data_IF_577573574544
#
_entry.id   IF_577573574544
#
_cell.length_a   1.000
_cell.length_b   1.000
_cell.length_c   1.000
_cell.angle_alpha   90.00
_cell.angle_beta   90.00
_cell.angle_gamma   90.00
#
_symmetry.space_group_name_H-M   'P 1'
#
loop_
_entity.id
_entity.type
_entity.pdbx_description
1 polymer ?
#
# COMPACT_ATOMS: atom_id res chain seq x y z
N UNK A 1 -17.88 -20.19 3.71
CA UNK A 1 -17.77 -19.68 2.59
C UNK A 1 -16.52 -19.87 1.82
N UNK A 2 -16.32 -20.60 0.81
CA UNK A 2 -14.77 -20.54 0.44
C UNK A 2 -14.18 -19.12 0.03
N UNK A 3 -12.92 -19.07 0.31
CA UNK A 3 -11.71 -18.11 0.05
C UNK A 3 -11.44 -18.35 -1.96
N UNK A 4 -11.89 -17.52 -2.02
CA UNK A 4 -12.08 -17.16 -4.04
C UNK A 4 -13.63 -17.31 -4.83
N UNK A 5 -14.24 -17.44 -3.45
CA UNK A 5 -16.32 -17.27 -4.15
C UNK A 5 -15.94 -16.31 -4.59
N UNK A 6 -17.04 -15.62 -5.79
CA UNK A 6 -17.73 -14.42 -5.97
C UNK A 6 -18.32 -13.71 -5.21
N UNK A 7 -19.08 -14.25 -4.38
CA UNK A 7 -20.00 -13.55 -2.92
C UNK A 7 -19.05 -12.74 -2.00
N UNK A 8 -18.26 -12.18 -2.10
CA UNK A 8 -17.32 -11.07 -1.24
C UNK A 8 -16.42 -10.00 -2.12
N UNK A 9 -17.13 -9.51 -3.14
CA UNK A 9 -16.51 -8.78 -3.61
C UNK A 9 -15.46 -7.27 -2.86
N UNK A 10 -15.88 -7.06 -1.98
CA UNK A 10 -15.59 -6.06 -1.04
C UNK A 10 -14.00 -6.16 -0.17
N UNK A 11 -13.64 -8.00 -0.49
CA UNK A 11 -12.68 -8.18 -0.04
C UNK A 11 -11.54 -7.86 -0.58
N UNK A 12 -11.63 -7.59 -2.06
CA UNK A 12 -10.77 -7.30 -3.08
C UNK A 12 -10.14 -5.88 -2.69
N UNK A 13 -10.90 -5.31 -1.96
CA UNK A 13 -10.26 -3.87 -1.46
C UNK A 13 -8.91 -4.05 -0.62
N UNK A 14 -9.57 -4.84 0.52
CA UNK A 14 -8.83 -5.11 1.53
C UNK A 14 -7.62 -5.76 1.34
N UNK A 15 -7.22 -7.12 0.35
CA UNK A 15 -6.37 -6.99 -0.39
C UNK A 15 -5.47 -6.68 -0.85
N UNK A 16 -6.00 -5.47 -1.83
CA UNK A 16 -5.33 -4.37 -2.73
C UNK A 16 -4.46 -3.33 -1.40
N UNK A 17 -5.45 -3.06 -0.27
CA UNK A 17 -4.74 -2.35 0.47
C UNK A 17 -3.10 -3.12 1.27
N UNK A 18 -3.52 -3.99 1.24
CA UNK A 18 -2.38 -5.63 2.47
C UNK A 18 -1.04 -5.09 0.94
N UNK A 19 -1.48 -5.10 -0.12
CA UNK A 19 -0.64 -5.68 -1.07
C UNK A 19 0.06 -4.35 -1.61
N UNK A 20 -0.38 -3.70 -1.58
CA UNK A 20 0.33 -2.05 -1.78
C UNK A 20 1.40 -1.69 -0.43
N UNK A 21 0.62 -1.75 1.06
CA UNK A 21 1.56 -1.18 1.75
C UNK A 21 2.60 -2.62 2.08
N UNK A 22 2.41 -3.70 1.96
CA UNK A 22 3.12 -4.70 2.60
C UNK A 22 4.06 -5.54 1.69
N UNK A 23 3.61 -5.09 -0.08
CA UNK A 23 4.28 -5.93 -0.74
C UNK A 23 5.81 -5.34 -1.12
N UNK A 24 5.02 -3.83 -1.28
CA UNK A 24 6.47 -3.00 -1.65
C UNK A 24 7.92 -2.88 -0.75
N UNK A 25 6.61 -3.07 1.01
CA UNK A 25 7.60 -3.07 2.17
C UNK A 25 8.94 -4.06 1.94
N UNK A 26 7.95 -5.42 1.28
CA UNK A 26 9.35 -6.56 0.99
C UNK A 26 9.92 -6.38 0.70
N UNK A 27 9.39 -5.90 -1.20
CA UNK A 27 10.53 -5.73 -1.73
C UNK A 27 11.33 -4.88 -1.71
N UNK A 28 11.45 -3.87 -1.08
CA UNK A 28 11.97 -2.62 0.01
C UNK A 28 13.03 -3.37 1.02
N UNK A 29 13.19 -4.57 1.54
CA UNK A 29 13.48 -5.45 2.16
C UNK A 29 14.71 -6.30 1.41
N UNK A 30 14.30 -6.69 0.43
CA UNK A 30 15.31 -7.18 -0.57
C UNK A 30 14.23 -8.20 -1.37
N UNK A 31 13.04 -8.66 -1.29
CA UNK A 31 12.46 -9.44 -1.64
C UNK A 31 12.40 -9.05 -3.25
N UNK A 32 12.25 -10.14 -4.03
CA UNK A 32 12.56 -9.75 -5.67
C UNK A 32 10.84 -9.83 -6.19
N UNK A 33 10.08 -10.65 -5.39
CA UNK A 33 9.06 -10.60 -5.84
C UNK A 33 8.19 -11.49 -4.50
N UNK A 34 6.48 -11.41 -4.73
CA UNK A 34 5.98 -12.37 -3.99
C UNK A 34 4.77 -13.04 -4.82
N UNK A 35 4.86 -14.15 -4.60
CA UNK A 35 3.86 -15.11 -5.33
C UNK A 35 2.44 -15.85 -4.33
N UNK A 36 1.48 -15.33 -4.12
CA UNK A 36 0.29 -15.77 -3.52
C UNK A 36 -0.04 -17.32 -4.32
N UNK A 37 -0.09 -18.87 -3.36
CA UNK A 37 -0.45 -19.82 -3.60
C UNK A 37 -1.53 -19.59 -4.55
N UNK A 38 -2.21 -18.88 -4.46
CA UNK A 38 -3.92 -18.74 -4.35
C UNK A 38 -4.05 -17.77 -5.97
N UNK A 39 -3.29 -17.18 -6.44
CA UNK A 39 -3.24 -15.94 -7.14
C UNK A 39 -4.15 -15.82 -8.33
N UNK A 40 -5.12 -16.87 -8.58
CA UNK A 40 -5.58 -16.81 -9.58
C UNK A 40 -7.23 -16.16 -8.89
N UNK A 41 -7.52 -16.07 -7.70
CA UNK A 41 -8.28 -15.82 -7.10
C UNK A 41 -8.83 -13.88 -7.24
N UNK A 42 -7.63 -13.19 -7.70
CA UNK A 42 -7.80 -12.23 -7.83
C UNK A 42 -8.56 -11.57 -9.17
N UNK A 43 -8.53 -12.47 -10.19
CA UNK A 43 -9.55 -12.49 -11.48
C UNK A 43 -10.83 -12.71 -11.17
N UNK A 44 -11.85 -12.09 -11.80
CA UNK A 44 -13.08 -12.22 -12.15
C UNK A 44 -13.30 -12.76 -13.61
N UNK A 45 -14.20 -13.35 -13.80
CA UNK A 45 -14.90 -13.56 -15.41
C UNK A 45 -15.49 -12.51 -16.18
N UNK A 46 -15.19 -11.73 -17.33
CA UNK A 46 -16.42 -10.74 -17.45
C UNK A 46 -17.72 -12.00 -17.84
N UNK A 47 -18.63 -10.73 -18.63
CA UNK A 47 -19.96 -11.38 -18.57
C UNK A 47 -19.83 -11.88 -20.02
N UNK A 48 -20.91 -12.71 -19.40
CA UNK A 48 -21.42 -13.20 -21.28
C UNK A 48 -19.98 -14.30 -21.37
N UNK A 49 -19.04 -14.71 -20.32
CA UNK A 49 -18.39 -15.65 -21.39
C UNK A 49 -18.87 -16.76 -21.26
N UNK A 50 -18.83 -17.95 -22.67
CA UNK A 50 -19.43 -19.08 -22.86
C UNK A 50 -18.40 -20.18 -22.33
N UNK A 51 -19.65 -20.37 -21.22
CA UNK A 51 -19.68 -21.73 -20.14
C UNK A 51 -19.75 -23.12 -20.77
N UNK A 52 -20.20 -22.94 -21.85
CA UNK A 52 -20.59 -24.31 -22.66
C UNK A 52 -19.25 -25.56 -22.47
N UNK A 53 -20.04 -26.54 -22.64
CA UNK A 53 -19.20 -27.70 -22.93
C UNK A 53 -18.32 -27.67 -24.65
N UNK A 54 -17.28 -27.81 -25.05
CA UNK A 54 -16.20 -27.31 -25.84
C UNK A 54 -16.03 -28.97 -26.64
N UNK A 55 -16.40 -29.08 -27.21
CA UNK A 55 -16.03 -30.56 -27.71
C UNK A 55 -14.60 -30.49 -28.75
N UNK A 56 -13.43 -31.28 -28.45
CA UNK A 56 -12.23 -31.09 -28.85
C UNK A 56 -11.60 -32.57 -30.47
N UNK A 57 -11.78 -32.35 -31.27
CA UNK A 57 -11.46 -32.96 -32.20
C UNK A 57 -10.58 -33.97 -31.96
N UNK A 58 -10.95 -35.21 -31.73
CA UNK A 58 -9.81 -36.67 -31.42
C UNK A 58 -10.16 -37.32 -32.76
N UNK A 59 -8.91 -37.88 -32.52
CA UNK A 59 -8.80 -39.12 -33.43
C UNK A 59 -9.09 -40.76 -33.27
N UNK A 60 -10.45 -40.70 -33.34
CA UNK A 60 -11.22 -42.12 -32.65
C UNK A 60 -10.56 -42.85 -33.95
N UNK A 61 -9.51 -43.14 -34.93
CA UNK A 61 -8.93 -44.43 -35.15
C UNK A 61 -7.76 -44.63 -34.82
N UNK A 62 -6.81 -43.43 -34.53
CA UNK A 62 -5.43 -43.79 -33.94
C UNK A 62 -5.59 -43.70 -32.27
N UNK A 63 -6.60 -44.08 -31.70
CA UNK A 63 -7.18 -43.99 -29.78
C UNK A 63 -5.27 -44.48 -29.25
N UNK A 64 -5.26 -45.57 -29.84
CA UNK A 64 -3.83 -46.55 -28.97
C UNK A 64 -2.63 -46.01 -29.08
N UNK A 65 -2.93 -44.79 -28.23
CA UNK A 65 -1.54 -43.98 -27.24
C UNK A 65 -1.46 -43.72 -26.40
N UNK A 66 -0.24 -44.14 -25.62
CA UNK A 66 -0.70 -44.07 -23.94
C UNK A 66 -0.89 -42.61 -23.28
N UNK A 67 -1.80 -42.66 -22.59
CA UNK A 67 -2.08 -41.35 -22.00
C UNK A 67 -4.02 -41.05 -22.26
N UNK A 68 -4.11 -40.03 -21.29
CA UNK A 68 -5.55 -39.56 -21.82
C UNK A 68 -5.73 -38.50 -23.54
N UNK A 69 -6.90 -39.51 -24.02
CA UNK A 69 -7.13 -38.22 -25.01
C UNK A 69 -8.15 -37.52 -24.84
N UNK A 70 -8.07 -36.06 -24.58
CA UNK A 70 -9.89 -35.44 -24.18
C UNK A 70 -10.60 -34.99 -25.77
N UNK A 71 -12.09 -35.44 -25.23
CA UNK A 71 -12.95 -35.61 -26.05
C UNK A 71 -13.85 -34.18 -26.09
N UNK A 72 -13.94 -33.39 -24.79
CA UNK A 72 -14.35 -32.19 -24.44
C UNK A 72 -13.97 -31.94 -23.21
N UNK A 73 -13.77 -30.25 -23.33
CA UNK A 73 -13.33 -29.45 -21.98
C UNK A 73 -15.07 -28.82 -21.41
N UNK A 74 -15.41 -29.28 -20.32
CA UNK A 74 -16.46 -28.62 -19.37
C UNK A 74 -16.13 -28.92 -17.71
N UNK A 75 -17.14 -28.11 -17.19
CA UNK A 75 -16.77 -28.13 -15.33
C UNK A 75 -15.24 -27.82 -15.33
N UNK A 76 -15.21 -26.62 -15.82
CA UNK A 76 -13.72 -26.19 -15.85
C UNK A 76 -13.69 -25.38 -14.48
N UNK A 77 -12.54 -25.78 -13.43
CA UNK A 77 -11.97 -25.10 -12.54
C UNK A 77 -11.82 -23.46 -12.42
N UNK A 78 -13.22 -22.68 -12.37
CA UNK A 78 -12.56 -21.41 -12.72
C UNK A 78 -11.42 -20.50 -12.23
N UNK A 79 -10.12 -20.74 -12.81
CA UNK A 79 -8.92 -19.98 -12.47
C UNK A 79 -8.46 -19.35 -13.13
N UNK A 80 -8.09 -17.72 -13.43
CA UNK A 80 -7.85 -17.78 -14.84
C UNK A 80 -6.12 -18.50 -14.97
N UNK A 81 -5.78 -18.80 -14.43
CA UNK A 81 -4.68 -20.00 -14.58
C UNK A 81 -4.92 -21.22 -15.36
N UNK A 82 -5.99 -21.45 -15.12
CA UNK A 82 -6.88 -23.09 -15.59
C UNK A 82 -7.86 -23.04 -16.47
N UNK A 83 -8.67 -21.93 -16.72
CA UNK A 83 -10.00 -22.46 -17.32
C UNK A 83 -10.46 -20.63 -18.11
N UNK A 84 -10.69 -21.22 -19.44
CA UNK A 84 -10.68 -19.94 -20.15
C UNK A 84 -9.98 -19.18 -21.06
N UNK A 85 -10.26 -18.63 -21.69
CA UNK A 85 -9.15 -17.32 -22.26
C UNK A 85 -8.14 -16.17 -21.52
N UNK A 86 -7.05 -16.06 -21.61
CA UNK A 86 -6.61 -14.64 -20.78
C UNK A 86 -7.19 -13.69 -20.55
N UNK A 87 -7.93 -13.33 -21.78
CA UNK A 87 -8.67 -12.11 -22.40
C UNK A 87 -10.19 -12.41 -21.43
N UNK A 88 -10.79 -13.52 -21.26
CA UNK A 88 -12.41 -13.63 -20.62
C UNK A 88 -12.25 -13.13 -19.35
N UNK A 89 -10.73 -13.05 -18.47
CA UNK A 89 -10.57 -12.30 -17.31
C UNK A 89 -10.42 -10.70 -17.21
N UNK A 90 -10.91 -10.65 -15.88
CA UNK A 90 -10.99 -8.79 -15.73
C UNK A 90 -9.43 -9.13 -13.96
N UNK A 91 -9.31 -8.29 -13.89
CA UNK A 91 -8.10 -8.16 -12.93
C UNK A 91 -8.69 -7.34 -11.95
N UNK A 92 -9.42 -8.21 -11.01
CA UNK A 92 -10.24 -7.02 -9.94
C UNK A 92 -8.64 -5.68 -9.11
N UNK A 93 -9.30 -5.23 -8.26
CA UNK A 93 -8.24 -4.17 -7.92
C UNK A 93 -7.14 -4.72 -6.82
N UNK A 94 -7.38 -6.28 -6.12
CA UNK A 94 -6.67 -6.65 -5.53
C UNK A 94 -5.51 -7.04 -7.00
N UNK A 95 -5.83 -7.90 -7.64
CA UNK A 95 -4.80 -8.63 -8.87
C UNK A 95 -3.78 -7.01 -9.79
N UNK A 96 -4.79 -6.19 -9.70
CA UNK A 96 -4.13 -4.80 -10.05
C UNK A 96 -3.30 -4.20 -9.20
N UNK A 97 -3.57 -4.36 -7.78
CA UNK A 97 -1.92 -4.09 -6.92
C UNK A 97 -1.32 -5.24 -7.10
N UNK A 98 -1.77 -6.23 -7.24
CA UNK A 98 -0.51 -7.57 -6.91
C UNK A 98 -0.06 -7.26 -8.22
N UNK A 99 -0.11 -7.14 -9.27
CA UNK A 99 0.37 -6.63 -10.38
C UNK A 99 1.91 -5.54 -10.26
N UNK A 100 1.20 -4.36 -10.30
CA UNK A 100 1.93 -3.36 -9.87
C UNK A 100 2.87 -3.60 -8.46
N UNK A 101 2.80 -4.23 -7.71
CA UNK A 101 3.53 -4.72 -6.87
C UNK A 101 4.51 -5.80 -6.95
N UNK A 102 4.52 -6.38 -7.88
CA UNK A 102 5.04 -7.79 -8.20
C UNK A 102 5.85 -7.32 -9.67
N UNK A 103 5.66 -6.59 -10.47
CA UNK A 103 6.56 -5.80 -11.86
C UNK A 103 7.74 -6.09 -11.57
N UNK A 104 8.60 -6.09 -12.39
CA UNK A 104 10.34 -6.12 -12.52
C UNK A 104 10.88 -4.62 -11.72
N UNK A 105 10.53 -3.47 -12.13
CA UNK A 105 9.89 -2.34 -11.81
C UNK A 105 9.15 -1.33 -10.59
N UNK A 106 9.93 -1.01 -9.56
CA UNK A 106 8.71 -0.45 -8.47
C UNK A 106 9.10 0.89 -8.13
N UNK A 107 8.44 1.98 -8.32
CA UNK A 107 8.74 2.98 -7.29
C UNK A 107 7.72 3.82 -6.88
N UNK A 108 7.87 4.29 -5.21
CA UNK A 108 6.89 4.92 -4.98
C UNK A 108 7.46 5.78 -3.57
N UNK A 109 5.88 6.29 -2.69
CA UNK A 109 6.74 7.17 -1.73
C UNK A 109 6.77 6.32 -0.42
N UNK A 110 7.87 6.03 0.23
CA UNK A 110 7.96 5.28 1.36
C UNK A 110 8.04 6.77 2.54
N UNK A 111 8.11 5.86 3.87
CA UNK A 111 8.25 6.83 4.71
C UNK A 111 9.43 7.27 5.17
N UNK A 112 9.94 7.69 6.36
CA UNK A 112 11.51 8.98 6.37
C UNK A 112 12.74 7.57 6.40
N UNK A 113 13.57 8.10 5.99
CA UNK A 113 14.83 7.53 5.39
C UNK A 113 15.17 5.92 6.86
N UNK A 114 14.86 6.74 7.82
CA UNK A 114 15.22 5.57 9.21
C UNK A 114 14.00 4.43 9.80
N UNK A 115 12.88 5.26 8.82
CA UNK A 115 11.55 4.50 9.35
C UNK A 115 10.35 4.20 7.82
N UNK A 116 11.54 3.46 6.77
CA UNK A 116 10.93 3.56 5.51
C UNK A 116 9.45 2.77 5.37
N UNK A 117 8.76 2.07 6.06
CA UNK A 117 7.63 1.67 6.47
C UNK A 117 6.84 2.29 7.24
N UNK A 118 6.98 3.67 8.25
CA UNK A 118 6.48 4.49 8.49
C UNK A 118 5.51 5.58 7.69
N UNK A 119 4.09 5.59 8.37
CA UNK A 119 2.93 6.01 7.42
C UNK A 119 2.67 7.71 8.12
N UNK A 120 3.73 7.98 8.95
CA UNK A 120 3.79 8.93 9.68
C UNK A 120 3.01 10.45 8.58
N UNK A 121 2.07 10.69 8.90
CA UNK A 121 1.09 12.00 8.00
C UNK A 121 0.32 13.15 8.89
N UNK A 122 0.46 12.66 10.22
CA UNK A 122 -0.03 14.07 11.30
C UNK A 122 1.07 15.01 11.49
N UNK A 123 1.18 16.22 10.82
CA UNK A 123 2.01 17.21 11.43
C UNK A 123 1.46 18.35 12.05
N UNK A 124 2.37 19.15 12.84
CA UNK A 124 1.87 20.51 12.92
C UNK A 124 2.12 21.65 11.85
N UNK A 125 1.96 22.66 12.42
CA UNK A 125 2.49 23.83 11.12
C UNK A 125 4.03 24.29 12.11
N UNK A 126 5.44 23.99 11.17
CA UNK A 126 6.42 24.28 11.34
C UNK A 126 7.02 23.11 11.95
N UNK A 127 6.77 22.22 12.12
CA UNK A 127 7.06 20.95 11.11
C UNK A 127 8.00 20.53 10.30
N UNK A 128 8.91 19.69 10.22
CA UNK A 128 9.64 18.80 9.39
C UNK A 128 9.03 17.79 9.16
N UNK A 129 8.78 17.48 7.42
CA UNK A 129 8.05 16.11 6.85
C UNK A 129 9.25 15.45 6.62
N UNK A 130 9.61 14.20 7.21
CA UNK A 130 10.20 13.51 6.54
C UNK A 130 9.90 12.50 5.58
N UNK A 131 10.05 12.02 4.41
CA UNK A 131 9.68 10.81 3.22
C UNK A 131 10.67 10.28 2.86
N UNK A 132 10.70 9.36 1.35
CA UNK A 132 11.74 9.02 0.79
C UNK A 132 11.55 8.34 -0.62
N UNK A 133 11.37 8.80 -1.56
CA UNK A 133 11.20 7.47 -2.76
C UNK A 133 12.17 6.28 -2.77
N UNK A 134 11.51 5.42 -2.99
CA UNK A 134 12.02 4.13 -3.18
C UNK A 134 11.83 4.10 -4.67
N UNK A 135 13.22 3.40 -5.14
CA UNK A 135 12.71 2.81 -7.08
C UNK A 135 13.70 1.29 -6.90
N UNK A 136 13.19 0.70 -7.58
CA UNK A 136 13.18 -0.91 -7.24
C UNK A 136 13.81 -1.11 -8.39
N UNK A 137 14.73 -1.75 -8.88
CA UNK A 137 15.35 -2.40 -10.03
C UNK A 137 15.03 -4.27 -10.85
N UNK A 138 14.31 -5.00 -10.28
CA UNK A 138 14.63 -6.13 -10.69
C UNK A 138 14.45 -6.68 -11.95
N UNK A 139 14.34 -5.97 -13.03
CA UNK A 139 14.35 -6.61 -13.75
C UNK A 139 16.52 -7.06 -14.42
N UNK A 140 16.55 -7.62 -15.75
CA UNK A 140 17.78 -7.60 -16.15
C UNK A 140 18.94 -6.94 -16.66
N UNK A 141 18.38 -6.04 -17.10
CA UNK A 141 19.45 -4.46 -17.37
C UNK A 141 19.51 -3.63 -16.02
N UNK A 142 20.47 -2.76 -16.44
CA UNK A 142 20.43 -1.68 -15.34
C UNK A 142 19.51 -0.44 -15.83
N UNK A 143 18.57 0.22 -15.10
CA UNK A 143 17.40 0.52 -15.26
C UNK A 143 17.72 2.44 -15.06
N UNK A 144 17.32 3.60 -15.95
CA UNK A 144 17.60 4.48 -15.14
C UNK A 144 16.15 4.94 -14.97
N UNK A 145 15.64 6.11 -14.35
CA UNK A 145 14.79 6.81 -14.16
C UNK A 145 15.02 8.11 -13.10
N UNK A 146 13.86 8.97 -14.14
CA UNK A 146 13.75 10.28 -13.79
C UNK A 146 12.79 10.41 -12.67
N UNK A 147 13.23 10.92 -11.19
CA UNK A 147 12.16 10.84 -10.12
C UNK A 147 11.88 12.63 -9.95
N UNK A 148 10.21 12.61 -10.24
CA UNK A 148 9.63 13.82 -10.40
C UNK A 148 8.76 13.67 -9.18
N UNK A 149 8.73 15.04 -8.11
CA UNK A 149 8.12 14.91 -6.88
C UNK A 149 7.49 16.52 -6.84
N UNK A 150 6.10 16.62 -6.30
CA UNK A 150 5.99 17.94 -5.58
C UNK A 150 4.97 17.93 -4.89
N UNK A 151 5.17 18.93 -3.95
CA UNK A 151 4.47 18.96 -2.39
C UNK A 151 3.32 19.97 -2.75
N UNK A 152 2.21 19.78 -3.05
CA UNK A 152 0.87 20.74 -3.21
C UNK A 152 0.77 21.59 -1.78
N UNK A 153 1.84 22.18 -1.28
CA UNK A 153 1.24 23.33 -0.17
C UNK A 153 1.01 24.80 -0.82
N UNK A 154 0.85 25.38 -0.31
CA UNK A 154 0.08 27.21 -0.68
C UNK A 154 1.18 27.94 -1.41
N UNK A 155 2.64 27.67 -1.19
CA UNK A 155 3.53 27.51 -2.12
C UNK A 155 3.96 26.52 -2.19
N UNK A 156 4.17 25.57 -3.67
CA UNK A 156 4.41 24.47 -4.39
C UNK A 156 6.11 24.43 -3.77
N UNK A 157 6.56 22.91 -3.54
CA UNK A 157 7.85 22.49 -3.16
C UNK A 157 7.75 21.68 -4.37
N UNK A 158 8.72 21.43 -5.62
CA UNK A 158 8.73 20.65 -6.39
C UNK A 158 10.39 20.47 -6.30
N UNK A 159 11.05 19.23 -7.26
CA UNK A 159 12.09 18.73 -7.31
C UNK A 159 12.56 17.67 -8.09
N UNK A 160 13.28 17.00 -8.72
CA UNK A 160 13.32 16.03 -9.40
C UNK A 160 15.18 15.23 -9.36
N UNK A 161 14.87 13.99 -9.70
CA UNK A 161 15.86 13.65 -9.61
C UNK A 161 16.24 12.43 -10.52
N UNK A 162 17.33 12.53 -11.44
CA UNK A 162 18.15 11.53 -12.44
C UNK A 162 18.45 10.31 -11.40
N UNK A 163 18.56 9.40 -11.76
CA UNK A 163 19.34 7.70 -11.07
C UNK A 163 19.36 6.98 -11.98
N UNK A 164 20.35 6.23 -11.80
CA UNK A 164 20.35 4.78 -12.36
C UNK A 164 20.31 3.45 -11.27
N UNK A 165 19.66 2.65 -11.38
CA UNK A 165 19.30 1.50 -10.24
C UNK A 165 20.09 0.62 -10.75
N UNK A 166 21.10 0.01 -10.85
CA UNK A 166 21.39 -1.16 -10.88
C UNK A 166 20.64 -2.70 -11.12
N UNK A 167 20.72 -3.84 -12.02
CA UNK A 167 20.43 -5.23 -11.76
C UNK A 167 20.53 -5.89 -10.16
N UNK A 168 18.93 -5.60 -9.51
CA UNK A 168 18.79 -6.68 -8.47
C UNK A 168 18.75 -5.41 -7.28
N UNK A 169 18.78 -4.53 -7.78
CA UNK A 169 19.76 -3.52 -6.57
C UNK A 169 17.89 -2.20 -6.56
N UNK A 170 17.92 -1.55 -5.73
CA UNK A 170 17.17 -0.30 -4.84
C UNK A 170 18.14 1.06 -5.19
N UNK A 171 17.21 2.36 -5.21
CA UNK A 171 17.43 3.61 -4.63
C UNK A 171 16.84 4.37 -4.26
N UNK A 172 17.16 4.83 -3.16
CA UNK A 172 16.50 5.44 -1.87
C UNK A 172 17.01 7.51 -2.09
N UNK A 173 15.52 7.58 -2.57
CA UNK A 173 16.13 9.51 -2.37
C UNK A 173 15.15 9.76 -1.23
N UNK A 174 15.94 10.47 -0.01
CA UNK A 174 15.56 11.22 1.21
C UNK A 174 14.62 12.41 0.52
N UNK A 175 13.49 12.65 0.93
CA UNK A 175 12.86 13.62 0.60
C UNK A 175 12.36 14.54 2.30
N UNK A 176 12.96 15.82 2.24
CA UNK A 176 12.60 16.74 3.58
C UNK A 176 12.27 17.67 3.04
N UNK A 177 10.82 18.13 4.16
CA UNK A 177 10.31 19.63 3.72
C UNK A 177 9.81 20.08 5.13
N UNK A 178 10.25 21.67 5.21
CA UNK A 178 9.98 22.21 6.25
C UNK A 178 8.81 22.70 6.39
N UNK A 179 7.33 22.54 6.65
CA UNK A 179 6.62 23.31 6.99
C UNK A 179 7.02 25.02 7.30
N UNK A 180 5.85 25.62 6.74
CA UNK A 180 5.58 26.61 7.05
C UNK A 180 4.90 27.11 8.39
N UNK A 181 5.39 27.78 9.02
CA UNK A 181 4.93 27.81 11.06
C UNK A 181 3.44 28.55 10.67
N UNK A 182 2.99 29.39 9.94
CA UNK A 182 1.68 29.72 8.99
C UNK A 182 0.72 28.88 8.85
N UNK A 183 1.16 27.83 8.09
CA UNK A 183 0.80 26.99 7.36
C UNK A 183 -0.73 26.41 7.92
N UNK A 184 -2.00 26.93 6.90
CA UNK A 184 -3.10 26.54 7.48
C UNK A 184 -3.71 24.81 7.86
N UNK A 185 -4.00 24.52 8.60
CA UNK A 185 -4.53 23.02 9.11
C UNK A 185 -5.32 22.61 8.02
N UNK A 186 -5.19 21.30 7.49
CA UNK A 186 -5.79 20.63 6.09
C UNK A 186 -5.07 19.76 5.51
N UNK A 187 -5.48 19.30 4.87
CA UNK A 187 -4.73 18.12 4.16
C UNK A 187 -4.04 18.55 3.01
N UNK A 188 -2.88 18.06 2.34
CA UNK A 188 -2.09 18.51 1.52
C UNK A 188 -1.41 17.29 0.86
N UNK A 189 -1.09 16.80 -0.40
CA UNK A 189 -0.35 15.99 -1.22
C UNK A 189 0.99 16.28 -1.06
N UNK A 190 1.62 15.37 -1.42
CA UNK A 190 2.61 14.85 -1.91
C UNK A 190 2.74 14.00 -2.70
N UNK A 191 2.77 14.62 -4.47
CA UNK A 191 3.04 13.31 -5.21
C UNK A 191 4.22 12.96 -6.24
N UNK A 192 4.29 12.02 -6.27
CA UNK A 192 5.71 11.53 -7.44
C UNK A 192 5.39 10.66 -8.51
N UNK A 193 6.33 11.25 -9.54
CA UNK A 193 6.27 11.02 -10.71
C UNK A 193 7.37 9.88 -11.30
N UNK A 194 7.63 8.67 -12.07
CA UNK A 194 8.71 8.01 -12.28
C UNK A 194 8.87 7.59 -13.53
N UNK A 195 9.66 8.10 -14.60
CA UNK A 195 10.02 8.33 -15.96
C UNK A 195 10.80 7.03 -15.96
N UNK A 196 10.57 5.35 -16.11
CA UNK A 196 11.95 5.14 -16.23
C UNK A 196 12.35 4.80 -17.71
N UNK A 197 13.66 4.33 -18.12
CA UNK A 197 14.08 4.67 -19.29
C UNK A 197 13.43 3.81 -20.62
N UNK A 198 12.80 2.74 -19.98
CA UNK A 198 11.91 1.41 -20.93
C UNK A 198 10.84 2.44 -21.63
N UNK A 199 10.70 3.41 -20.76
CA UNK A 199 8.89 4.10 -21.38
C UNK A 199 8.37 3.64 -19.77
N UNK A 200 8.38 3.37 -18.94
CA UNK A 200 7.30 2.79 -18.14
C UNK A 200 7.31 4.36 -17.38
N UNK A 201 6.10 4.19 -16.87
CA UNK A 201 5.91 5.50 -16.35
C UNK A 201 4.90 4.71 -14.73
N UNK A 202 5.64 5.55 -13.55
CA UNK A 202 4.56 4.97 -12.27
C UNK A 202 4.54 6.54 -11.60
N UNK A 203 3.33 6.30 -11.04
CA UNK A 203 2.92 7.57 -10.23
C UNK A 203 2.56 7.04 -8.62
N UNK A 204 2.61 7.59 -7.80
CA UNK A 204 2.12 7.60 -6.60
C UNK A 204 1.92 9.15 -5.40
N UNK A 205 1.34 9.07 -4.50
CA UNK A 205 1.20 10.24 -4.14
C UNK A 205 0.59 9.96 -2.50
N UNK A 206 1.09 10.71 -1.72
CA UNK A 206 1.09 10.42 -0.08
C UNK A 206 0.16 11.87 0.63
N UNK A 207 -1.10 11.84 1.34
CA UNK A 207 -1.51 12.64 2.01
C UNK A 207 -0.16 12.74 3.04
N UNK A 208 -0.97 14.17 3.39
CA UNK A 208 0.00 15.13 4.62
C UNK A 208 -1.03 15.86 6.10
N UNK A 209 -1.99 15.34 6.92
CA UNK A 209 -2.73 16.21 7.02
C UNK A 209 -1.90 16.91 8.54
N UNK A 210 -2.00 18.21 8.27
CA UNK A 210 -1.33 19.19 8.71
C UNK A 210 -2.69 19.84 9.94
N UNK A 211 -2.43 19.33 11.40
CA UNK A 211 -3.44 19.51 12.46
C UNK A 211 -3.33 20.83 13.02
N UNK A 212 -4.48 21.18 13.52
CA UNK A 212 -4.68 22.51 13.77
C UNK A 212 -3.99 22.44 15.56
N UNK A 213 -2.62 23.40 15.88
CA UNK A 213 -2.03 23.39 17.35
C UNK A 213 -2.88 23.18 18.48
N UNK A 214 -2.83 22.23 19.28
CA UNK A 214 -3.40 22.19 20.31
C UNK A 214 -3.19 23.67 20.66
N UNK A 215 -4.50 23.76 21.97
CA UNK A 215 -4.42 24.95 22.77
C UNK A 215 -4.17 24.17 24.01
N UNK A 216 -3.56 25.05 25.06
CA UNK A 216 -2.91 24.74 25.94
C UNK A 216 -4.77 24.11 26.64
N UNK A 217 -4.73 22.84 27.09
CA UNK A 217 -5.89 22.93 27.98
C UNK A 217 -6.07 23.70 29.28
N UNK A 218 -7.49 24.24 28.91
CA UNK A 218 -7.77 25.17 30.17
C UNK A 218 -7.70 24.60 31.53
N UNK A 219 -7.17 23.93 31.89
CA UNK A 219 -7.46 23.58 33.79
C UNK A 219 -8.40 24.33 34.40
N UNK A 220 -9.32 24.73 33.99
CA UNK A 220 -10.62 24.95 34.54
C UNK A 220 -11.43 24.39 35.95
N UNK A 221 -11.46 23.05 35.68
CA UNK A 221 -12.12 22.35 36.23
C UNK A 221 -11.28 21.64 37.28
N UNK A 222 -12.25 22.18 38.52
CA UNK A 222 -11.75 21.30 39.99
C UNK A 222 -11.54 19.82 40.00
N UNK A 223 -10.43 19.12 39.49
CA UNK A 223 -10.60 17.54 40.24
C UNK A 223 -10.42 17.29 41.21
N UNK A 224 -11.69 16.34 41.67
CA UNK A 224 -11.61 15.77 43.24
C UNK A 224 -10.61 14.39 42.81
N UNK A 225 -10.09 14.34 43.47
CA UNK A 225 -9.43 12.56 43.83
C UNK A 225 -9.42 12.08 44.47
N UNK A 226 -10.26 11.02 44.68
CA UNK A 226 -10.41 9.16 45.69
C UNK A 226 -9.27 8.40 45.11
N UNK A 227 -8.36 8.56 46.30
CA UNK A 227 -7.01 7.93 45.74
C UNK A 227 -6.52 7.60 47.54
N UNK A 228 -7.00 6.38 47.92
CA UNK A 228 -6.80 5.96 49.04
C UNK A 228 -5.62 5.72 49.55
N UNK A 229 -4.41 5.18 48.30
CA UNK A 229 -3.36 4.13 48.04
C UNK A 229 -2.46 5.71 47.84
N UNK A 230 -2.52 6.87 47.47
CA UNK A 230 -1.58 8.13 47.41
C UNK A 230 -1.06 7.99 46.18
N UNK A 231 -0.90 6.90 45.16
CA UNK A 231 -0.71 6.78 44.12
C UNK A 231 -0.70 7.96 42.99
N UNK A 232 -1.63 8.16 42.81
CA UNK A 232 -2.65 8.62 42.18
C UNK A 232 -2.30 10.32 41.85
N UNK A 233 -2.14 10.74 43.23
CA UNK A 233 -1.65 11.87 43.97
C UNK A 233 -0.41 12.57 43.89
N UNK A 234 0.59 11.03 44.08
CA UNK A 234 2.05 11.49 43.57
C UNK A 234 1.92 11.65 42.37
N UNK A 235 1.55 10.98 40.86
CA UNK A 235 1.37 10.87 39.86
C UNK A 235 1.34 12.45 39.58
N UNK A 236 0.10 13.16 39.90
CA UNK A 236 -0.52 14.31 39.77
C UNK A 236 0.01 15.50 40.02
N UNK A 237 1.12 15.15 41.15
CA UNK A 237 2.15 16.17 41.61
C UNK A 237 3.12 16.49 40.62
N UNK A 238 3.55 15.30 40.19
CA UNK A 238 4.44 15.63 39.78
C UNK A 238 4.53 15.93 38.42
N UNK A 239 3.34 15.50 37.82
CA UNK A 239 2.90 16.75 36.48
C UNK A 239 2.20 17.75 36.88
N UNK A 240 2.32 18.60 37.80
CA UNK A 240 2.24 19.55 38.07
C UNK A 240 0.35 20.47 37.95
N UNK A 241 -0.43 18.96 37.93
CA UNK A 241 -1.89 18.79 37.86
C UNK A 241 -2.25 19.08 39.21
N UNK A 242 -3.32 20.54 39.77
CA UNK A 242 -3.87 20.75 40.80
C UNK A 242 -5.01 19.65 40.79
N UNK A 243 -5.35 19.26 42.30
CA UNK A 243 -6.46 18.40 42.42
C UNK A 243 -7.05 18.60 43.90
N UNK A 244 -8.61 17.91 44.50
CA UNK A 244 -8.62 18.13 45.96
C UNK A 244 -8.90 17.07 45.77
N UNK A 245 -8.39 16.63 47.17
CA UNK A 245 -8.90 15.15 47.91
C UNK A 245 -10.00 14.67 48.07
N UNK A 246 -10.87 13.51 47.78
CA UNK A 246 -12.17 13.64 48.66
C UNK A 246 -11.74 11.86 48.97
N UNK A 247 -13.02 11.85 49.95
CA UNK A 247 -13.35 11.04 50.99
C UNK A 247 -14.43 9.75 50.50
N UNK A 248 -14.24 8.34 50.66
CA UNK A 248 -15.73 8.05 50.24
C UNK A 248 -16.81 7.76 51.92
N UNK A 249 -16.57 9.08 52.61
CA UNK A 249 -16.95 9.04 54.09
C UNK A 249 -17.74 10.23 53.93
N UNK A 250 -18.60 11.09 52.96
CA UNK A 250 -19.39 11.65 53.17
C UNK A 250 -20.70 11.24 52.23
#
# INVERSE_FOLDING_TARGET
>A
HVVGSSGFAERQGVYAMYFTDNWRAFRTWGMSANSPWSHGHYWTLRDGVDKSRKDIQVDWENLQRPGFSPDYIEQRYERVDLAFEHSDWIPTVAAQALIRNNRPLLAYIAGKPGAFTSKDHNFLPGETVEKQLVVINNSREAMTCNCEWSFGLPRTVAGQKEITVPIGEQQRIALRFQLPATLAHGKYELSATFKFGNGETQTDSFSIDVMPRPQAPRAGGKIALFDPKGQTGKLLKKMGILYKLVDANT
#
